data_IF_599182334641
#
_entry.id   IF_599182334641
#
_cell.length_a   1.000
_cell.length_b   1.000
_cell.length_c   1.000
_cell.angle_alpha   90.00
_cell.angle_beta   90.00
_cell.angle_gamma   90.00
#
_symmetry.space_group_name_H-M   'P 1'
#
loop_
_entity.id
_entity.type
_entity.pdbx_description
1 polymer ?
#
# COMPACT_ATOMS: atom_id res chain seq x y z
N UNK A 1 -17.94 2.65 34.29
CA UNK A 1 -17.70 2.08 33.25
C UNK A 1 -16.87 2.95 32.34
N UNK A 2 -15.83 2.46 31.98
CA UNK A 2 -14.58 3.23 31.18
C UNK A 2 -14.60 2.86 29.58
N UNK A 3 -15.11 4.15 29.01
CA UNK A 3 -15.53 3.91 27.34
C UNK A 3 -14.20 4.25 26.93
N UNK A 4 -13.25 2.75 26.67
CA UNK A 4 -12.34 2.90 26.09
C UNK A 4 -13.04 2.70 24.44
N UNK A 5 -12.96 4.23 23.98
CA UNK A 5 -13.12 4.32 22.41
C UNK A 5 -12.27 3.42 21.80
N UNK A 6 -12.42 2.68 21.01
CA UNK A 6 -11.97 1.80 20.18
C UNK A 6 -10.69 2.32 18.90
N UNK A 7 -9.65 2.59 19.07
CA UNK A 7 -8.69 3.60 18.63
C UNK A 7 -7.99 2.64 17.46
N UNK A 8 -8.49 0.93 17.56
CA UNK A 8 -8.53 -0.46 16.80
C UNK A 8 -9.08 -0.38 14.79
N UNK A 9 -10.36 0.62 15.05
CA UNK A 9 -11.22 0.20 13.48
C UNK A 9 -10.45 0.78 12.46
N UNK A 10 -9.69 2.09 12.97
CA UNK A 10 -9.03 2.95 11.84
C UNK A 10 -7.68 2.24 11.22
N UNK A 11 -7.15 1.18 11.62
CA UNK A 11 -5.97 0.47 11.45
C UNK A 11 -6.32 -0.32 9.99
N UNK A 12 -7.13 -1.46 10.10
CA UNK A 12 -7.56 -2.29 9.67
C UNK A 12 -8.12 -1.89 8.02
N UNK A 13 -8.31 -0.56 7.81
CA UNK A 13 -8.59 -0.07 5.90
C UNK A 13 -7.49 0.78 5.52
N UNK A 14 -6.23 0.78 6.24
CA UNK A 14 -5.37 1.11 5.41
C UNK A 14 -4.24 0.41 4.76
N UNK A 15 -4.82 -0.30 3.88
CA UNK A 15 -3.90 -1.09 3.20
C UNK A 15 -3.57 -0.59 1.88
N UNK A 16 -2.42 0.04 1.73
CA UNK A 16 -1.69 1.17 0.36
C UNK A 16 -2.50 0.05 -0.56
N UNK A 17 -2.95 0.82 -1.67
CA UNK A 17 -3.52 0.52 -2.97
C UNK A 17 -2.97 0.97 -4.25
N UNK A 18 -2.52 0.76 -4.86
CA UNK A 18 -1.98 1.23 -6.13
C UNK A 18 -2.67 2.62 -6.95
N UNK A 19 -2.59 3.61 -7.23
CA UNK A 19 -3.24 4.58 -7.23
C UNK A 19 -3.57 4.53 -9.27
N UNK A 20 -3.02 3.74 -9.87
CA UNK A 20 -3.23 3.29 -11.21
C UNK A 20 -4.20 2.20 -11.40
N UNK A 21 -3.81 1.29 -10.68
CA UNK A 21 -4.97 -0.05 -10.99
C UNK A 21 -5.44 -0.57 -9.61
N UNK A 22 -5.66 0.23 -8.63
CA UNK A 22 -5.89 -0.22 -7.55
C UNK A 22 -5.61 -1.30 -6.84
N UNK A 23 -4.67 -1.88 -7.51
CA UNK A 23 -4.08 -3.17 -6.31
C UNK A 23 -3.35 -3.07 -5.25
N UNK A 24 -3.93 -4.11 -4.61
CA UNK A 24 -3.03 -3.51 -3.03
C UNK A 24 -1.36 -4.07 -3.25
N UNK A 25 -0.84 -2.60 -2.54
CA UNK A 25 0.71 -2.33 -2.33
C UNK A 25 0.96 -3.31 -1.68
N UNK A 26 2.11 -4.38 -1.76
CA UNK A 26 2.42 -5.24 -1.20
C UNK A 26 4.01 -5.22 -1.51
N UNK A 27 5.00 -4.61 -1.21
CA UNK A 27 6.33 -4.32 -1.18
C UNK A 27 6.94 -5.64 -1.06
N UNK A 28 7.81 -6.11 -2.50
CA UNK A 28 8.37 -7.03 -2.86
C UNK A 28 7.19 -7.92 -3.50
N UNK A 29 6.49 -8.27 -3.18
CA UNK A 29 5.16 -9.26 -4.01
C UNK A 29 4.57 -8.38 -5.55
N UNK A 30 3.79 -7.05 -5.30
CA UNK A 30 3.05 -6.63 -6.44
C UNK A 30 3.85 -5.42 -6.46
N UNK A 31 5.17 -4.80 -5.98
CA UNK A 31 5.88 -3.72 -6.38
C UNK A 31 7.59 -4.06 -6.98
N UNK A 32 8.13 -3.73 -7.92
CA UNK A 32 9.68 -4.23 -7.63
C UNK A 32 9.82 -3.01 -7.87
N UNK A 33 11.36 -2.89 -7.31
CA UNK A 33 12.44 -2.05 -7.10
C UNK A 33 12.87 -1.52 -8.50
N UNK A 34 12.90 -0.48 -9.60
CA UNK A 34 13.86 -0.05 -10.35
C UNK A 34 14.55 0.70 -10.11
N UNK A 35 15.75 -0.06 -9.74
CA UNK A 35 17.12 0.79 -9.62
C UNK A 35 17.48 2.03 -10.36
N UNK A 36 16.89 2.18 -11.32
CA UNK A 36 17.55 2.93 -12.97
C UNK A 36 16.68 4.29 -12.49
N UNK A 37 15.42 4.09 -11.71
CA UNK A 37 14.51 5.47 -11.73
C UNK A 37 14.89 5.75 -9.64
N UNK A 38 15.22 4.59 -9.30
CA UNK A 38 15.56 4.62 -7.70
C UNK A 38 13.90 4.75 -6.79
N UNK A 39 13.10 3.91 -7.46
CA UNK A 39 11.49 4.23 -7.01
C UNK A 39 10.59 3.04 -7.16
N UNK A 40 10.07 2.02 -6.58
CA UNK A 40 9.15 1.26 -6.33
C UNK A 40 7.85 1.72 -7.16
N UNK A 41 7.71 0.92 -8.10
CA UNK A 41 6.41 0.14 -9.56
C UNK A 41 5.74 -0.72 -8.87
N UNK A 42 4.74 -0.26 -9.41
CA UNK A 42 3.66 -1.40 -9.22
C UNK A 42 3.85 -2.62 -10.24
N UNK A 43 3.72 -3.84 -10.27
CA UNK A 43 4.30 -4.67 -11.07
C UNK A 43 3.15 -5.04 -12.19
N UNK A 44 1.84 -4.57 -11.27
CA UNK A 44 0.82 -4.73 -12.22
C UNK A 44 0.35 -4.21 -13.10
N UNK A 45 0.51 -2.25 -13.29
CA UNK A 45 0.64 -1.34 -14.18
C UNK A 45 1.60 -0.68 -13.99
N UNK A 46 2.51 -0.90 -13.98
CA UNK A 46 3.93 -0.11 -13.80
C UNK A 46 3.97 1.32 -13.03
N UNK A 47 2.75 1.77 -12.23
CA UNK A 47 2.88 3.13 -11.77
C UNK A 47 4.27 3.42 -10.67
N UNK A 48 4.84 4.67 -10.91
CA UNK A 48 5.98 4.07 -9.64
C UNK A 48 5.41 4.97 -8.73
N UNK A 49 6.03 4.47 -7.16
CA UNK A 49 5.80 5.21 -6.11
C UNK A 49 6.81 6.46 -5.31
#
# INVERSE_FOLDING_TARGET
MVVLVNFFEQVENLEPHCPGCQSKVQFGLTTEYKEKLKTHACKSCGHAF
#
